data_IF_025333029839
#
_entry.id   IF_025333029839
#
_cell.length_a   1.000
_cell.length_b   1.000
_cell.length_c   1.000
_cell.angle_alpha   90.00
_cell.angle_beta   90.00
_cell.angle_gamma   90.00
#
_symmetry.space_group_name_H-M   'P 1'
#
loop_
_entity.id
_entity.type
_entity.pdbx_description
1 polymer ?
#
# COMPACT_ATOMS: atom_id res chain seq x y z
N UNK A 1 -40.96 31.03 -9.27
CA UNK A 1 -39.30 30.73 -9.17
C UNK A 1 -38.75 31.62 -8.28
N UNK A 2 -38.25 30.58 -7.08
CA UNK A 2 -37.08 31.43 -6.01
C UNK A 2 -36.04 31.19 -6.67
N UNK A 3 -35.35 32.21 -7.27
CA UNK A 3 -33.86 32.27 -7.37
C UNK A 3 -32.95 31.99 -5.86
N UNK A 4 -31.84 30.71 -5.86
CA UNK A 4 -31.20 30.61 -4.49
C UNK A 4 -30.14 31.75 -4.46
N UNK A 5 -29.39 31.87 -3.34
CA UNK A 5 -28.47 33.32 -3.62
C UNK A 5 -26.82 32.66 -3.67
N UNK A 6 -26.30 33.08 -5.19
CA UNK A 6 -24.92 32.93 -5.19
C UNK A 6 -24.19 32.85 -3.94
N UNK A 7 -23.38 32.04 -4.00
CA UNK A 7 -21.62 32.19 -3.32
C UNK A 7 -21.52 32.36 -1.72
N UNK A 8 -21.40 31.66 -0.96
CA UNK A 8 -20.36 31.46 0.12
C UNK A 8 -19.43 30.73 -0.12
N UNK A 9 -18.37 31.38 -0.08
CA UNK A 9 -17.00 30.41 -0.15
C UNK A 9 -16.94 29.72 0.75
N UNK A 10 -17.10 28.27 0.97
CA UNK A 10 -16.50 27.74 1.99
C UNK A 10 -15.19 27.48 2.01
N UNK A 11 -14.34 27.98 2.66
CA UNK A 11 -12.98 27.78 2.69
C UNK A 11 -13.27 26.20 3.16
N UNK A 12 -13.20 25.10 2.42
CA UNK A 12 -12.74 23.50 3.04
C UNK A 12 -11.06 23.36 2.77
N UNK A 13 -10.30 24.42 3.08
CA UNK A 13 -8.82 24.23 2.55
C UNK A 13 -8.54 24.27 4.17
N UNK A 14 -8.15 23.51 5.02
CA UNK A 14 -7.39 24.15 6.01
C UNK A 14 -5.92 24.57 5.50
N UNK A 15 -5.55 25.96 5.50
CA UNK A 15 -4.61 26.66 5.47
C UNK A 15 -3.18 25.17 5.56
N UNK A 16 -2.71 24.67 4.62
CA UNK A 16 -1.60 23.42 4.85
C UNK A 16 -0.17 24.13 4.89
N UNK A 17 -0.43 24.19 6.50
CA UNK A 17 1.13 24.96 7.35
C UNK A 17 2.36 23.47 6.62
N UNK A 18 3.36 24.33 6.23
CA UNK A 18 4.62 23.71 5.61
C UNK A 18 4.40 22.56 6.77
N UNK A 19 4.56 20.97 6.47
CA UNK A 19 4.55 20.28 7.42
C UNK A 19 6.06 20.59 7.93
N UNK A 20 6.29 20.79 9.37
CA UNK A 20 7.30 20.51 9.92
C UNK A 20 8.45 19.40 10.13
N UNK A 21 9.67 19.22 10.02
CA UNK A 21 10.20 17.74 10.11
C UNK A 21 9.58 16.91 10.94
N UNK A 22 8.94 15.57 9.61
CA UNK A 22 8.35 14.35 10.67
C UNK A 22 8.91 14.18 11.96
N UNK A 23 8.16 14.23 13.20
CA UNK A 23 8.74 13.27 14.09
C UNK A 23 8.50 12.15 14.30
N UNK A 24 9.58 11.67 14.59
CA UNK A 24 9.20 9.99 15.09
C UNK A 24 9.26 9.56 16.24
N UNK A 25 8.23 8.78 16.51
CA UNK A 25 8.17 8.14 18.08
C UNK A 25 8.43 6.74 18.32
N UNK A 26 9.33 6.07 19.16
CA UNK A 26 9.21 5.21 19.32
C UNK A 26 8.29 4.57 20.19
N UNK A 27 7.38 3.44 20.26
CA UNK A 27 6.46 2.65 20.67
C UNK A 27 7.07 1.36 20.77
N UNK A 28 7.36 1.38 22.30
CA UNK A 28 8.14 -0.18 23.11
C UNK A 28 6.71 -0.98 23.67
N UNK A 29 6.48 -2.32 23.32
CA UNK A 29 5.34 -3.15 23.51
C UNK A 29 6.29 -4.33 24.17
N UNK A 30 5.47 -4.66 25.20
CA UNK A 30 6.23 -5.70 25.90
C UNK A 30 5.20 -6.54 26.20
N UNK A 31 5.31 -8.16 25.46
CA UNK A 31 4.30 -8.61 25.80
C UNK A 31 4.84 -10.41 26.24
N UNK A 32 3.87 -11.30 26.14
CA UNK A 32 3.97 -12.20 26.26
C UNK A 32 4.32 -13.14 24.62
N UNK A 33 5.02 -14.18 24.24
CA UNK A 33 4.64 -14.42 22.94
C UNK A 33 4.06 -15.20 22.31
N UNK A 34 2.99 -14.37 21.43
CA UNK A 34 2.01 -14.80 20.18
C UNK A 34 1.83 -14.89 18.84
N UNK A 35 1.88 -15.67 17.77
CA UNK A 35 1.60 -15.85 16.21
C UNK A 35 0.32 -14.50 16.35
N UNK A 36 0.72 -13.92 15.06
CA UNK A 36 0.14 -12.59 14.64
C UNK A 36 -0.26 -11.21 15.51
N UNK A 37 0.76 -11.00 16.88
CA UNK A 37 0.72 -10.14 17.77
C UNK A 37 0.99 -8.71 16.75
N UNK A 38 1.85 -8.82 15.81
CA UNK A 38 2.28 -7.74 14.62
C UNK A 38 1.45 -7.11 14.12
N UNK A 39 0.41 -8.35 13.80
CA UNK A 39 -1.07 -7.72 12.86
C UNK A 39 -1.60 -7.01 13.61
N UNK A 40 -2.31 -7.71 14.60
CA UNK A 40 -3.02 -6.90 15.95
C UNK A 40 -2.91 -5.67 16.30
N UNK A 41 -1.42 -5.58 16.64
CA UNK A 41 -1.27 -3.97 16.77
C UNK A 41 -0.98 -3.19 15.47
N UNK A 42 -0.38 -3.71 14.52
CA UNK A 42 -1.03 -2.64 13.31
C UNK A 42 -2.29 -2.46 12.66
N UNK A 43 -2.81 -3.11 13.26
CA UNK A 43 -4.48 -3.02 13.07
C UNK A 43 -4.92 -1.73 14.20
N UNK A 44 -4.55 -1.77 15.60
CA UNK A 44 -4.69 -0.78 16.25
C UNK A 44 -3.95 0.90 15.87
N UNK A 45 -3.19 0.44 15.48
CA UNK A 45 -2.16 1.99 14.89
C UNK A 45 -1.95 2.36 14.07
N UNK A 46 -2.96 1.63 12.84
CA UNK A 46 -3.46 1.91 11.73
C UNK A 46 -5.52 2.91 11.65
N UNK A 47 -5.70 2.44 13.13
CA UNK A 47 -6.87 2.64 13.19
C UNK A 47 -6.97 4.18 13.92
N UNK A 48 -5.65 4.23 14.64
CA UNK A 48 -5.00 5.60 15.08
C UNK A 48 -4.53 6.70 14.07
N UNK A 49 -4.67 6.15 13.41
CA UNK A 49 -3.60 7.43 12.14
C UNK A 49 -2.17 7.09 12.25
N UNK A 50 -1.61 6.04 12.78
CA UNK A 50 -0.14 5.77 13.04
C UNK A 50 0.24 5.06 12.23
N UNK A 51 0.98 5.92 11.65
CA UNK A 51 1.97 4.96 10.42
C UNK A 51 3.94 4.53 11.14
N UNK A 52 3.44 3.10 11.16
CA UNK A 52 4.30 2.76 10.81
C UNK A 52 6.23 2.49 10.03
N UNK A 53 7.10 3.22 10.65
CA UNK A 53 7.88 3.50 9.19
C UNK A 53 9.24 2.19 9.36
N UNK A 54 9.53 1.21 10.66
CA UNK A 54 10.08 0.38 10.73
C UNK A 54 9.56 -0.33 12.26
N UNK A 55 9.53 -1.79 12.48
CA UNK A 55 9.36 -2.71 13.57
C UNK A 55 10.94 -3.56 12.93
N UNK A 56 10.98 -3.62 14.76
CA UNK A 56 11.69 -5.05 15.03
C UNK A 56 11.47 -5.80 16.72
N UNK A 57 11.12 -6.69 16.40
CA UNK A 57 10.64 -8.02 17.30
C UNK A 57 12.13 -8.30 17.80
N UNK A 58 12.41 -8.07 19.34
CA UNK A 58 13.22 -9.22 20.03
C UNK A 58 12.82 -9.92 21.75
N UNK A 59 13.47 -10.97 21.32
CA UNK A 59 12.72 -11.55 22.49
C UNK A 59 13.80 -12.05 23.57
N UNK A 60 13.08 -11.59 25.02
CA UNK A 60 14.25 -11.31 25.71
C UNK A 60 14.70 -12.24 26.61
N UNK A 61 16.02 -12.66 27.34
CA UNK A 61 16.45 -13.81 28.02
C UNK A 61 15.13 -14.52 29.04
N UNK A 62 14.03 -13.81 29.71
CA UNK A 62 13.28 -13.82 30.34
C UNK A 62 11.60 -14.74 29.38
N UNK A 63 11.92 -14.90 28.38
CA UNK A 63 11.06 -15.47 27.38
C UNK A 63 9.50 -14.46 26.50
N UNK A 64 10.23 -13.33 27.12
CA UNK A 64 9.16 -12.02 26.82
C UNK A 64 9.66 -11.59 25.56
N UNK A 65 8.45 -10.71 24.62
CA UNK A 65 8.77 -9.78 23.94
C UNK A 65 8.88 -8.81 23.87
N UNK A 66 9.31 -7.93 23.43
CA UNK A 66 9.49 -6.45 23.14
C UNK A 66 10.15 -6.21 21.24
N UNK A 67 8.50 -5.37 21.07
CA UNK A 67 7.97 -5.50 19.85
C UNK A 67 8.79 -3.73 20.28
N UNK A 68 10.06 -2.97 18.97
CA UNK A 68 10.32 -1.86 19.28
C UNK A 68 9.53 -0.96 17.54
N UNK A 69 8.24 -0.27 17.86
CA UNK A 69 7.93 0.30 16.68
C UNK A 69 8.12 1.58 16.43
N UNK A 70 8.76 2.15 15.46
CA UNK A 70 9.21 3.31 15.24
C UNK A 70 8.26 4.26 13.84
N UNK A 71 7.41 4.92 14.60
CA UNK A 71 6.31 5.48 14.28
C UNK A 71 5.95 6.70 13.60
N UNK A 72 5.21 7.23 13.02
CA UNK A 72 5.41 8.94 13.29
C UNK A 72 3.25 8.54 12.83
N UNK A 73 2.98 10.26 13.43
CA UNK A 73 1.51 10.46 13.37
C UNK A 73 1.15 11.18 12.24
N UNK A 74 0.12 10.59 11.69
CA UNK A 74 -1.27 11.37 10.68
C UNK A 74 -1.52 12.75 11.32
N UNK A 75 -2.04 12.39 12.56
CA UNK A 75 -2.78 13.54 12.76
C UNK A 75 -1.90 14.78 13.70
N UNK A 76 -0.05 14.34 13.79
CA UNK A 76 0.32 15.19 14.41
C UNK A 76 0.43 15.54 15.92
N UNK A 77 -0.66 14.53 16.50
CA UNK A 77 -0.86 14.86 17.90
C UNK A 77 0.15 14.43 18.72
N UNK A 78 0.83 13.07 18.10
CA UNK A 78 1.13 12.11 19.34
C UNK A 78 2.50 12.94 20.16
N UNK A 79 2.50 14.54 19.47
CA UNK A 79 3.69 14.98 21.22
C UNK A 79 3.14 15.24 22.46
N UNK A 80 1.48 14.62 22.36
CA UNK A 80 0.69 15.49 23.51
C UNK A 80 0.44 14.47 24.26
N UNK A 81 0.60 14.26 25.65
CA UNK A 81 0.62 13.04 26.66
C UNK A 81 -0.94 12.04 26.16
N UNK A 82 -1.93 13.32 25.97
CA UNK A 82 -3.57 12.43 25.95
C UNK A 82 -3.50 11.60 24.79
N UNK A 83 -2.88 12.02 23.86
CA UNK A 83 -2.63 10.88 22.28
C UNK A 83 -1.55 9.86 22.33
N UNK A 84 -0.93 10.31 23.70
CA UNK A 84 0.13 8.60 24.00
C UNK A 84 -0.56 7.77 25.06
N UNK A 85 -1.41 8.68 25.93
CA UNK A 85 -2.29 7.99 26.70
C UNK A 85 -3.47 7.49 26.05
N UNK A 86 -4.03 7.53 25.37
CA UNK A 86 -5.08 7.09 24.50
C UNK A 86 -4.54 5.64 23.79
N UNK A 87 -3.63 6.05 22.88
CA UNK A 87 -3.01 5.05 22.19
C UNK A 87 -2.61 3.70 23.00
N UNK A 88 -1.71 4.23 24.17
CA UNK A 88 -1.38 2.81 24.88
C UNK A 88 -2.68 2.34 25.59
N UNK A 89 -3.52 2.97 25.77
CA UNK A 89 -4.83 2.88 26.83
C UNK A 89 -6.09 1.55 25.59
N UNK A 90 -5.94 2.15 24.41
CA UNK A 90 -6.11 1.12 23.45
C UNK A 90 -5.50 0.26 23.47
N UNK A 91 -4.36 0.04 22.95
CA UNK A 91 -3.58 -1.52 23.02
C UNK A 91 -3.44 -2.46 23.93
N UNK A 92 -3.68 -1.68 24.88
CA UNK A 92 -3.87 -2.45 26.57
C UNK A 92 -5.32 -3.17 25.98
N UNK A 93 -6.23 -1.83 26.36
CA UNK A 93 -7.62 -3.04 25.95
C UNK A 93 -7.83 -3.83 24.79
N UNK A 94 -7.34 -3.64 23.95
CA UNK A 94 -7.42 -4.50 22.58
C UNK A 94 -6.76 -5.97 22.94
N UNK A 95 -5.46 -5.73 23.16
CA UNK A 95 -4.48 -7.08 22.95
C UNK A 95 -4.30 -7.52 24.36
N UNK A 96 -4.77 -7.05 25.86
CA UNK A 96 -5.46 -7.76 27.36
C UNK A 96 -3.99 -7.31 27.79
N UNK A 97 -4.19 -7.28 29.54
CA UNK A 97 -3.66 -6.80 30.30
C UNK A 97 -2.02 -7.29 30.54
N UNK A 98 -2.01 -8.49 29.98
CA UNK A 98 -0.17 -8.53 30.31
C UNK A 98 0.28 -8.13 29.10
N UNK A 99 0.25 -7.20 28.60
CA UNK A 99 1.07 -6.16 27.58
C UNK A 99 1.56 -4.73 28.78
N UNK A 100 2.54 -4.32 28.27
CA UNK A 100 2.50 -2.69 28.79
C UNK A 100 3.04 -2.15 27.70
N UNK A 101 3.01 -0.57 27.35
CA UNK A 101 3.03 0.28 26.51
C UNK A 101 3.86 1.39 26.92
N UNK A 102 4.96 1.83 25.78
CA UNK A 102 5.47 2.70 26.17
C UNK A 102 5.96 3.62 25.09
N UNK A 103 5.60 5.15 25.01
CA UNK A 103 5.71 5.97 23.92
C UNK A 103 6.81 6.77 24.02
N UNK A 104 7.84 7.14 23.67
CA UNK A 104 9.27 7.76 23.68
C UNK A 104 9.39 9.04 22.39
N UNK A 105 9.82 9.69 22.28
CA UNK A 105 10.66 10.34 21.41
C UNK A 105 11.55 9.86 20.73
N UNK A 106 11.75 9.59 19.25
CA UNK A 106 12.66 8.83 18.86
C UNK A 106 13.86 9.72 18.19
N UNK A 107 14.67 10.20 18.96
CA UNK A 107 15.58 11.42 18.96
C UNK A 107 17.03 10.57 18.14
N UNK A 108 17.13 11.16 16.95
CA UNK A 108 18.40 10.28 16.50
C UNK A 108 18.07 9.94 15.19
N UNK A 109 16.45 8.99 15.18
CA UNK A 109 15.95 8.18 14.57
C UNK A 109 16.11 8.69 12.75
N UNK A 110 16.88 8.24 11.98
CA UNK A 110 17.07 8.66 10.58
C UNK A 110 16.31 7.29 10.22
N UNK A 111 15.42 8.00 9.07
CA UNK A 111 14.89 6.77 8.54
C UNK A 111 15.38 6.32 6.64
N UNK A 112 16.41 5.05 7.24
CA UNK A 112 17.05 4.70 6.62
C UNK A 112 16.68 3.31 6.22
N UNK A 113 16.29 3.53 4.55
CA UNK A 113 16.30 2.30 3.95
C UNK A 113 17.52 1.52 3.37
N UNK A 114 17.49 0.28 3.80
CA UNK A 114 19.04 -0.55 3.80
C UNK A 114 18.62 -0.78 1.95
N UNK A 115 19.86 -0.93 0.89
CA UNK A 115 20.28 -0.38 -0.13
C UNK A 115 19.54 -2.04 -0.73
N UNK A 116 18.90 -2.47 -1.44
CA UNK A 116 18.15 -3.91 -2.36
C UNK A 116 19.67 -4.14 -3.30
N UNK A 117 19.76 -5.42 -3.40
CA UNK A 117 20.65 -5.73 -4.18
C UNK A 117 20.34 -5.64 -5.58
N UNK A 118 21.09 -4.89 -6.42
CA UNK A 118 20.84 -4.68 -7.92
C UNK A 118 20.05 -5.85 -8.58
N UNK A 119 20.57 -6.89 -8.66
CA UNK A 119 19.94 -7.46 -9.60
C UNK A 119 18.11 -8.67 -8.64
N UNK A 120 17.77 -7.68 -7.44
CA UNK A 120 16.75 -7.84 -6.68
C UNK A 120 15.91 -6.99 -7.24
N UNK A 121 16.80 -5.38 -7.34
CA UNK A 121 16.26 -4.06 -7.41
C UNK A 121 15.57 -4.12 -8.94
N UNK A 122 16.37 -5.04 -10.27
CA UNK A 122 16.26 -4.78 -11.31
C UNK A 122 15.05 -5.97 -11.12
N UNK A 123 15.13 -6.81 -10.78
CA UNK A 123 13.63 -7.90 -10.96
C UNK A 123 12.58 -7.41 -10.29
N UNK A 124 12.39 -6.90 -8.72
CA UNK A 124 11.17 -5.89 -8.17
C UNK A 124 10.78 -5.20 -8.83
N UNK A 125 11.86 -4.01 -9.55
CA UNK A 125 11.11 -2.85 -10.16
C UNK A 125 11.11 -2.75 -12.14
N UNK A 126 11.02 -4.08 -12.36
CA UNK A 126 10.58 -4.15 -13.66
C UNK A 126 9.16 -3.61 -14.06
N UNK A 127 9.22 -2.98 -15.08
CA UNK A 127 7.71 -2.50 -15.60
C UNK A 127 7.13 -3.27 -16.82
N UNK A 128 7.81 -4.24 -17.28
CA UNK A 128 7.06 -5.34 -18.34
C UNK A 128 7.55 -7.09 -17.52
N UNK A 129 6.23 -6.83 -16.83
CA UNK A 129 5.64 -8.22 -16.44
C UNK A 129 5.64 -9.15 -17.57
N UNK A 130 6.65 -10.08 -18.10
CA UNK A 130 6.36 -10.75 -19.33
C UNK A 130 5.37 -11.87 -18.93
N UNK A 131 4.44 -11.77 -19.58
CA UNK A 131 3.38 -12.88 -19.76
C UNK A 131 3.80 -14.25 -19.16
N UNK A 132 4.91 -14.59 -19.66
CA UNK A 132 5.17 -15.64 -18.78
C UNK A 132 5.64 -15.99 -17.01
N UNK A 133 4.76 -15.20 -16.37
CA UNK A 133 4.30 -15.79 -15.40
C UNK A 133 3.96 -16.99 -15.07
N UNK A 134 4.70 -18.83 -15.03
CA UNK A 134 4.21 -19.72 -14.51
C UNK A 134 3.90 -19.85 -13.59
N UNK A 135 2.48 -18.92 -13.49
CA UNK A 135 1.52 -19.62 -11.99
C UNK A 135 0.97 -20.83 -12.44
N UNK A 136 1.56 -22.11 -12.30
CA UNK A 136 0.91 -23.47 -11.96
C UNK A 136 -0.14 -23.65 -11.31
N UNK A 137 -1.44 -23.75 -11.91
CA UNK A 137 -2.47 -23.85 -10.46
C UNK A 137 -3.32 -22.52 -9.94
N UNK A 138 -4.70 -22.64 -10.68
CA UNK A 138 -5.97 -22.30 -9.79
C UNK A 138 -6.39 -20.69 -9.75
N UNK A 139 -4.99 -20.03 -9.74
CA UNK A 139 -4.50 -18.69 -9.35
C UNK A 139 -4.96 -17.86 -10.60
N UNK A 140 -4.47 -18.29 -11.70
CA UNK A 140 -4.32 -18.22 -13.33
C UNK A 140 -5.90 -17.93 -14.14
N UNK A 141 -7.06 -18.58 -13.17
CA UNK A 141 -8.63 -18.32 -13.71
C UNK A 141 -8.95 -17.34 -12.93
N UNK A 142 -8.76 -17.28 -11.72
CA UNK A 142 -9.24 -15.71 -11.22
C UNK A 142 -8.75 -14.53 -11.18
N UNK A 143 -7.31 -14.74 -11.40
CA UNK A 143 -6.72 -13.35 -12.36
C UNK A 143 -7.08 -13.08 -14.13
N UNK A 144 -7.14 -14.32 -14.51
CA UNK A 144 -7.86 -14.06 -15.72
C UNK A 144 -9.47 -13.46 -15.68
N UNK A 145 -10.22 -13.69 -15.43
CA UNK A 145 -10.88 -12.92 -14.54
C UNK A 145 -11.24 -11.22 -14.49
N UNK A 146 -9.79 -11.02 -13.93
CA UNK A 146 -9.92 -9.82 -13.44
C UNK A 146 -9.39 -9.05 -14.22
N UNK A 147 -8.17 -10.00 -15.27
CA UNK A 147 -7.57 -9.45 -17.05
C UNK A 147 -8.58 -8.40 -17.50
N UNK A 148 -10.05 -8.20 -17.67
CA UNK A 148 -10.66 -7.53 -18.72
C UNK A 148 -10.71 -6.32 -18.45
N UNK A 149 -10.12 -5.06 -17.73
CA UNK A 149 -10.58 -3.90 -17.72
C UNK A 149 -10.41 -3.60 -19.45
N UNK A 150 -11.87 -3.21 -19.96
CA UNK A 150 -12.23 -1.99 -20.81
C UNK A 150 -12.07 -0.65 -20.68
N UNK A 151 -11.43 -0.36 -21.56
CA UNK A 151 -10.95 1.14 -21.26
C UNK A 151 -11.49 1.33 -22.31
N UNK A 152 -12.17 2.53 -22.92
CA UNK A 152 -12.86 3.61 -24.08
C UNK A 152 -12.76 4.43 -23.67
N UNK A 153 -12.49 5.48 -24.71
CA UNK A 153 -12.61 7.07 -24.75
C UNK A 153 -13.67 7.86 -25.38
N UNK A 154 -14.04 8.66 -24.89
CA UNK A 154 -15.24 9.44 -25.76
C UNK A 154 -14.57 10.81 -26.05
N UNK A 155 -14.85 11.67 -26.99
CA UNK A 155 -15.10 12.59 -27.38
C UNK A 155 -15.70 13.35 -28.05
N UNK A 156 -17.27 12.97 -27.49
CA UNK A 156 -18.77 13.87 -28.04
C UNK A 156 -19.38 13.92 -26.98
N UNK A 157 -19.06 13.90 -25.81
CA UNK A 157 -20.05 13.90 -24.31
C UNK A 157 -19.36 15.05 -24.11
N UNK A 158 -18.51 16.15 -24.57
CA UNK A 158 -18.00 17.18 -23.73
C UNK A 158 -17.37 18.07 -24.91
N UNK A 159 -17.61 19.07 -25.06
CA UNK A 159 -16.93 20.17 -26.15
C UNK A 159 -15.62 20.10 -25.28
N UNK A 160 -15.22 20.50 -24.00
CA UNK A 160 -13.76 20.51 -23.26
C UNK A 160 -13.60 19.38 -22.53
N UNK A 161 -13.44 18.10 -22.98
CA UNK A 161 -13.24 16.88 -21.95
C UNK A 161 -13.06 15.61 -23.11
N UNK A 162 -12.18 14.88 -22.45
CA UNK A 162 -12.38 13.75 -23.20
C UNK A 162 -12.75 12.82 -22.07
N UNK A 163 -14.05 12.02 -22.22
CA UNK A 163 -14.89 10.99 -20.84
C UNK A 163 -13.49 9.93 -21.23
N UNK A 164 -13.11 9.57 -20.19
CA UNK A 164 -12.50 8.06 -20.21
C UNK A 164 -13.27 7.22 -19.09
N UNK A 165 -13.78 6.28 -19.98
CA UNK A 165 -15.01 4.97 -19.01
C UNK A 165 -13.77 4.07 -19.04
N UNK A 166 -14.00 2.94 -18.20
CA UNK A 166 -13.18 2.31 -17.00
C UNK A 166 -14.15 0.96 -16.82
N UNK A 167 -14.19 -0.07 -17.42
CA UNK A 167 -14.80 -1.37 -16.56
C UNK A 167 -13.98 -2.03 -16.28
N UNK A 168 -13.92 -2.79 -15.10
CA UNK A 168 -12.60 -3.48 -14.48
C UNK A 168 -13.55 -4.49 -12.97
N UNK A 169 -12.80 -5.44 -13.09
CA UNK A 169 -13.36 -6.16 -11.11
C UNK A 169 -13.09 -4.98 -10.61
N UNK A 170 -13.85 -4.99 -9.05
CA UNK A 170 -13.54 -4.49 -7.81
C UNK A 170 -12.25 -4.70 -7.27
N UNK A 171 -11.66 -3.93 -6.99
CA UNK A 171 -10.45 -4.52 -5.94
C UNK A 171 -9.41 -2.82 -5.09
N UNK A 172 -9.75 -3.43 -3.70
CA UNK A 172 -8.58 -2.31 -2.85
C UNK A 172 -8.05 -1.75 -3.74
N UNK A 173 -8.01 -0.71 -3.50
CA UNK A 173 -7.09 0.39 -3.65
C UNK A 173 -7.50 0.77 -5.17
N UNK A 174 -8.51 0.29 -5.97
CA UNK A 174 -8.72 0.40 -7.63
C UNK A 174 -8.50 2.25 -8.14
N UNK A 175 -9.47 3.28 -6.91
CA UNK A 175 -9.23 4.45 -6.98
C UNK A 175 -7.69 5.23 -7.13
N UNK A 176 -7.44 4.87 -6.09
CA UNK A 176 -5.87 5.29 -6.05
C UNK A 176 -4.97 4.74 -7.13
N UNK A 177 -5.27 3.53 -7.27
CA UNK A 177 -4.55 3.03 -8.71
C UNK A 177 -4.53 3.83 -9.86
N UNK A 178 -5.81 4.10 -10.27
CA UNK A 178 -6.23 4.60 -11.60
C UNK A 178 -5.32 6.43 -11.43
N UNK A 179 -6.15 6.76 -10.17
CA UNK A 179 -6.10 8.55 -9.80
C UNK A 179 -4.04 8.80 -10.14
N UNK A 180 -3.77 7.60 -9.42
CA UNK A 180 -2.34 8.07 -9.70
C UNK A 180 -1.44 7.98 -11.11
N UNK A 181 -2.20 6.67 -11.85
CA UNK A 181 -1.52 6.57 -13.23
C UNK A 181 -1.92 7.75 -13.79
N UNK A 182 -3.32 8.53 -13.71
CA UNK A 182 -3.26 9.55 -14.34
C UNK A 182 -2.38 10.83 -14.29
N UNK A 183 -1.94 11.04 -13.05
CA UNK A 183 -0.61 11.93 -12.42
C UNK A 183 0.34 11.74 -12.91
N UNK A 184 0.63 10.62 -13.17
CA UNK A 184 2.00 9.75 -13.43
C UNK A 184 2.12 10.31 -15.33
N UNK A 185 1.06 10.22 -15.99
CA UNK A 185 1.06 10.68 -17.50
C UNK A 185 0.71 11.57 -17.45
N UNK A 186 0.56 12.89 -16.47
CA UNK A 186 0.34 13.96 -16.68
C UNK A 186 -1.17 14.31 -17.05
N UNK A 187 -2.09 13.71 -16.57
CA UNK A 187 -3.14 13.61 -17.29
C UNK A 187 -4.25 14.45 -15.81
N UNK A 188 -5.16 15.70 -16.23
CA UNK A 188 -5.94 16.41 -15.59
C UNK A 188 -7.62 15.76 -15.48
N UNK A 189 -7.20 15.19 -14.00
CA UNK A 189 -8.93 14.80 -13.66
C UNK A 189 -9.56 15.47 -12.94
N UNK A 190 -11.13 16.37 -14.26
CA UNK A 190 -11.43 17.59 -13.92
C UNK A 190 -12.87 16.75 -12.30
N UNK A 191 -13.56 15.54 -13.52
CA UNK A 191 -14.55 15.09 -12.86
C UNK A 191 -14.39 13.60 -12.78
N UNK A 192 -15.19 12.74 -11.85
CA UNK A 192 -14.87 11.66 -11.85
C UNK A 192 -16.17 11.35 -10.88
N UNK A 193 -16.45 10.01 -11.76
CA UNK A 193 -18.10 9.22 -11.25
C UNK A 193 -17.47 7.91 -11.41
N UNK A 194 -17.93 7.67 -9.92
CA UNK A 194 -17.64 5.94 -9.75
C UNK A 194 -18.84 5.08 -9.21
N UNK A 195 -19.03 4.20 -9.70
CA UNK A 195 -20.01 3.06 -9.71
C UNK A 195 -19.77 1.70 -9.20
N UNK A 196 -20.61 0.81 -8.11
CA UNK A 196 -19.95 -0.35 -8.03
C UNK A 196 -21.60 -1.28 -8.44
N UNK A 197 -20.98 -2.30 -9.44
CA UNK A 197 -22.28 -3.17 -9.48
C UNK A 197 -22.31 -4.30 -8.39
N UNK A 198 -23.29 -5.02 -8.20
CA UNK A 198 -23.51 -6.03 -7.22
C UNK A 198 -22.29 -7.22 -7.08
N UNK A 199 -22.19 -7.28 -8.79
CA UNK A 199 -21.41 -8.91 -9.66
C UNK A 199 -19.98 -8.21 -9.07
N UNK A 200 -19.46 -7.57 -8.43
CA UNK A 200 -18.00 -7.16 -8.16
C UNK A 200 -17.18 -6.58 -9.54
N UNK A 201 -18.07 -5.69 -10.07
CA UNK A 201 -17.03 -4.61 -11.37
C UNK A 201 -17.48 -3.28 -10.92
N UNK A 202 -16.57 -2.46 -10.89
CA UNK A 202 -16.22 -1.27 -11.17
C UNK A 202 -16.36 -0.31 -12.25
N UNK A 203 -17.45 0.48 -12.54
CA UNK A 203 -17.57 1.26 -13.55
C UNK A 203 -16.87 2.72 -13.32
N UNK A 204 -16.07 3.37 -14.24
CA UNK A 204 -15.10 4.30 -13.66
C UNK A 204 -15.86 5.46 -14.79
N UNK A 205 -15.74 6.41 -14.64
CA UNK A 205 -15.98 7.53 -15.66
C UNK A 205 -15.42 8.85 -15.43
N UNK A 206 -14.35 9.18 -15.84
CA UNK A 206 -13.47 10.45 -15.85
C UNK A 206 -13.73 11.64 -17.13
N UNK A 207 -13.91 12.61 -16.56
CA UNK A 207 -13.47 14.34 -17.75
C UNK A 207 -12.26 14.02 -17.41
N UNK A 208 -11.47 13.86 -18.10
CA UNK A 208 -9.71 14.47 -18.32
C UNK A 208 -9.50 15.13 -19.66
N UNK A 209 -8.23 15.74 -19.33
CA UNK A 209 -7.53 16.79 -20.05
C UNK A 209 -6.02 16.74 -20.31
N UNK A 210 -5.50 16.95 -20.66
CA UNK A 210 -4.30 17.19 -21.35
C UNK A 210 -3.82 18.65 -19.86
N UNK A 211 -2.13 18.55 -20.18
CA UNK A 211 -1.94 19.43 -19.19
C UNK A 211 -2.24 21.02 -19.99
N UNK A 212 -1.61 21.01 -20.99
CA UNK A 212 -2.51 21.77 -22.11
C UNK A 212 -3.77 22.52 -21.84
N UNK A 213 -4.74 21.66 -21.24
CA UNK A 213 -6.01 22.00 -20.98
C UNK A 213 -6.64 21.40 -22.21
N UNK A 214 -6.08 20.69 -23.32
CA UNK A 214 -6.73 20.42 -24.33
C UNK A 214 -7.18 18.88 -24.27
N UNK A 215 -8.43 18.45 -25.05
CA UNK A 215 -8.66 16.84 -24.91
C UNK A 215 -7.53 16.11 -25.43
N UNK A 216 -7.68 14.62 -25.28
CA UNK A 216 -6.83 13.21 -25.71
C UNK A 216 -7.39 12.76 -26.60
N UNK A 217 -7.52 13.67 -28.21
CA UNK A 217 -7.92 13.14 -29.49
C UNK A 217 -6.83 12.29 -30.51
N UNK A 218 -5.87 12.45 -30.15
CA UNK A 218 -4.56 11.46 -31.20
C UNK A 218 -4.83 10.27 -30.01
N UNK A 219 -4.94 9.32 -31.35
CA UNK A 219 -5.20 7.66 -30.92
C UNK A 219 -4.21 7.04 -29.88
N UNK A 220 -2.98 7.36 -30.64
CA UNK A 220 -1.60 6.85 -30.40
C UNK A 220 -1.73 7.39 -28.37
N UNK A 221 -1.97 8.06 -28.33
CA UNK A 221 -1.84 9.43 -27.03
C UNK A 221 -3.08 8.19 -25.79
N UNK A 222 -4.22 8.14 -26.64
CA UNK A 222 -5.09 7.20 -26.02
C UNK A 222 -4.62 5.89 -25.47
N UNK A 223 -3.88 4.81 -26.63
CA UNK A 223 -3.18 3.48 -26.55
C UNK A 223 -2.44 3.58 -25.74
N UNK A 224 -1.75 4.74 -25.74
CA UNK A 224 -0.39 4.47 -24.68
C UNK A 224 -1.31 4.74 -23.14
N UNK A 225 -1.88 5.54 -23.00
CA UNK A 225 -2.41 6.11 -22.09
C UNK A 225 -3.58 4.89 -21.33
N UNK A 226 -4.06 3.89 -22.14
CA UNK A 226 -4.78 2.96 -22.42
C UNK A 226 -4.34 1.77 -21.40
N UNK A 227 -2.77 1.39 -22.24
CA UNK A 227 -1.96 0.11 -22.13
C UNK A 227 -1.15 0.42 -20.75
N UNK A 228 -0.88 1.94 -20.15
CA UNK A 228 -0.66 1.82 -19.41
C UNK A 228 -1.22 1.53 -18.06
N UNK A 229 -3.00 2.42 -17.91
CA UNK A 229 -3.72 2.01 -17.62
C UNK A 229 -4.20 0.74 -17.40
N UNK A 230 -4.00 -0.16 -17.58
CA UNK A 230 -4.27 -1.59 -17.62
C UNK A 230 -3.46 -2.27 -17.34
N UNK A 231 -1.93 -1.94 -17.30
CA UNK A 231 -0.77 -2.84 -16.79
C UNK A 231 -1.03 -2.82 -15.35
N UNK A 232 -0.88 -1.20 -14.99
CA UNK A 232 -0.71 -0.52 -13.77
C UNK A 232 -2.09 -0.89 -12.90
N UNK A 233 -3.33 -1.41 -13.46
CA UNK A 233 -4.69 -1.81 -12.71
C UNK A 233 -4.49 -3.22 -12.29
N UNK A 234 -3.78 -3.96 -13.63
CA UNK A 234 -3.84 -5.81 -13.44
C UNK A 234 -2.67 -5.67 -12.29
N UNK A 235 -1.44 -5.17 -11.73
CA UNK A 235 -0.36 -5.45 -11.14
C UNK A 235 0.13 -3.73 -10.45
N UNK A 236 -0.98 -3.26 -9.46
CA UNK A 236 -0.64 -2.47 -9.00
C UNK A 236 0.55 -2.10 -7.84
N UNK A 237 0.89 -3.57 -7.15
CA UNK A 237 1.73 -3.80 -6.70
C UNK A 237 3.06 -4.68 -7.12
N UNK A 238 3.85 -5.03 -6.77
CA UNK A 238 5.10 -6.17 -7.00
C UNK A 238 5.28 -6.38 -5.91
N UNK A 239 5.36 -8.19 -6.08
CA UNK A 239 5.62 -8.74 -4.44
C UNK A 239 6.50 -10.16 -4.96
N UNK A 240 7.54 -10.12 -4.21
CA UNK A 240 8.69 -11.35 -3.78
C UNK A 240 8.81 -11.90 -2.79
N UNK A 241 9.41 -13.17 -2.78
CA UNK A 241 10.12 -13.34 -1.78
C UNK A 241 11.79 -13.49 -2.14
N UNK A 242 12.63 -13.20 -1.47
CA UNK A 242 14.10 -13.40 -1.49
C UNK A 242 15.07 -13.96 -0.46
N UNK A 243 16.37 -14.49 -0.62
CA UNK A 243 17.06 -14.79 0.45
C UNK A 243 17.95 -13.71 0.54
N UNK A 244 18.80 -13.47 1.69
CA UNK A 244 19.90 -12.21 1.85
C UNK A 244 20.25 -13.63 2.78
N UNK A 245 21.09 -14.01 2.50
CA UNK A 245 22.48 -14.60 3.40
C UNK A 245 21.30 -15.80 3.55
N UNK A 246 20.98 -16.40 5.32
CA UNK A 246 20.69 -17.03 5.61
C UNK A 246 18.97 -16.62 5.96
N UNK A 247 19.02 -15.54 5.51
CA UNK A 247 17.86 -14.56 6.28
C UNK A 247 16.51 -14.74 5.03
N UNK A 248 15.27 -14.72 5.20
CA UNK A 248 13.97 -14.86 4.40
C UNK A 248 13.39 -13.65 4.49
N UNK A 249 13.16 -12.83 2.96
CA UNK A 249 12.43 -11.56 3.26
C UNK A 249 11.47 -11.57 1.97
N UNK A 250 10.42 -11.32 2.45
CA UNK A 250 9.28 -10.58 1.60
C UNK A 250 9.51 -9.16 1.62
N UNK A 251 9.21 -8.70 -0.25
CA UNK A 251 9.06 -7.83 -0.63
C UNK A 251 8.19 -7.16 -1.24
N UNK A 252 7.07 -6.02 -0.83
CA UNK A 252 6.17 -5.52 -1.16
C UNK A 252 6.61 -4.05 -1.82
N UNK A 253 6.63 -4.01 -3.09
CA UNK A 253 6.79 -2.96 -3.69
C UNK A 253 5.49 -1.89 -4.09
N UNK A 254 5.68 -0.86 -4.18
CA UNK A 254 4.54 0.13 -4.34
C UNK A 254 5.44 1.08 -5.12
N UNK A 255 4.71 1.70 -6.09
CA UNK A 255 4.88 2.58 -6.93
C UNK A 255 3.87 3.90 -6.12
N UNK A 256 5.03 5.07 -6.00
CA UNK A 256 3.91 5.90 -5.26
C UNK A 256 4.07 7.29 -6.36
N UNK A 257 3.12 8.13 -5.73
CA UNK A 257 3.26 9.50 -6.62
C UNK A 257 4.75 10.28 -6.15
N UNK A 258 4.83 11.33 -6.96
CA UNK A 258 5.91 12.13 -7.05
C UNK A 258 5.50 13.39 -5.44
N UNK A 259 4.49 13.36 -4.95
CA UNK A 259 4.26 13.67 -3.51
C UNK A 259 4.12 12.85 -2.45
N UNK A 260 5.12 11.68 -2.56
CA UNK A 260 5.30 10.44 -1.79
C UNK A 260 4.55 9.98 -1.39
N UNK A 261 2.88 10.22 -0.81
CA UNK A 261 2.08 9.14 -0.37
C UNK A 261 1.76 7.64 -1.42
N UNK A 262 2.09 6.93 -0.28
CA UNK A 262 1.70 5.29 -1.04
C UNK A 262 0.47 5.04 -1.01
N UNK A 263 0.14 3.53 -1.67
CA UNK A 263 -1.46 3.11 -1.65
C UNK A 263 -1.39 2.86 0.06
N UNK A 264 -2.55 3.46 0.12
CA UNK A 264 -2.92 2.72 1.85
C UNK A 264 -3.12 1.67 2.22
N UNK A 265 -2.82 1.11 3.70
CA UNK A 265 -2.87 -0.09 3.96
C UNK A 265 -1.98 -1.06 3.73
N UNK A 266 -0.99 -0.79 2.96
CA UNK A 266 -0.05 -1.88 2.04
C UNK A 266 0.49 -2.93 3.84
N UNK A 267 1.07 -2.42 4.40
CA UNK A 267 1.87 -2.59 5.74
C UNK A 267 0.93 -3.39 6.57
N UNK A 268 -0.32 -3.00 6.27
CA UNK A 268 -1.40 -4.01 6.93
C UNK A 268 -2.04 -4.79 6.47
N UNK A 269 -1.82 -5.04 4.98
CA UNK A 269 -2.80 -5.98 4.52
C UNK A 269 -1.52 -7.31 3.93
N UNK A 270 -0.75 -7.17 4.23
CA UNK A 270 0.78 -7.29 3.95
C UNK A 270 1.04 -8.39 5.50
N UNK A 271 0.70 -8.17 6.23
CA UNK A 271 0.69 -8.54 7.89
C UNK A 271 -0.83 -9.37 8.41
N UNK A 272 -1.53 -9.02 7.89
CA UNK A 272 -2.89 -9.63 7.78
C UNK A 272 -2.26 -10.93 7.03
N UNK A 273 -1.74 -11.04 5.71
CA UNK A 273 -1.94 -12.22 4.92
C UNK A 273 -0.76 -13.32 5.98
N UNK A 274 0.58 -12.62 6.28
CA UNK A 274 1.15 -13.20 7.04
C UNK A 274 0.64 -14.00 8.39
N UNK A 275 0.18 -13.56 9.13
CA UNK A 275 -0.90 -13.91 10.08
C UNK A 275 -1.51 -14.97 9.23
N UNK A 276 -2.49 -14.85 8.72
CA UNK A 276 -3.12 -15.90 7.70
C UNK A 276 -2.24 -17.07 7.66
N UNK A 277 -1.49 -17.03 7.20
CA UNK A 277 -0.52 -18.04 6.71
C UNK A 277 0.29 -18.53 8.22
N UNK A 278 0.27 -18.27 8.90
CA UNK A 278 1.11 -18.85 10.52
C UNK A 278 2.44 -17.81 10.47
N UNK A 279 2.73 -16.86 9.93
CA UNK A 279 4.22 -17.29 9.40
C UNK A 279 4.68 -15.76 10.24
N UNK A 280 5.37 -15.94 11.21
CA UNK A 280 5.94 -14.78 12.31
C UNK A 280 7.04 -13.54 11.41
N UNK A 281 7.24 -12.64 11.61
CA UNK A 281 7.61 -11.41 11.10
C UNK A 281 9.02 -10.82 11.91
N UNK A 282 10.22 -11.17 12.02
CA UNK A 282 10.86 -10.96 13.03
C UNK A 282 11.63 -9.11 13.05
N UNK A 283 11.26 -8.65 12.06
CA UNK A 283 11.54 -6.95 11.53
C UNK A 283 10.67 -6.82 10.28
N UNK A 284 9.97 -5.70 10.21
CA UNK A 284 9.96 -5.11 8.85
C UNK A 284 10.25 -3.79 8.88
N UNK A 285 10.61 -3.19 7.85
CA UNK A 285 11.09 -1.38 7.06
C UNK A 285 10.02 -0.69 6.23
N UNK A 286 9.84 0.11 6.30
CA UNK A 286 9.54 0.65 5.02
C UNK A 286 10.57 1.76 4.55
N UNK A 287 10.72 2.07 2.95
CA UNK A 287 11.60 2.78 2.67
C UNK A 287 11.45 3.11 1.04
N UNK A 288 11.61 4.31 0.48
CA UNK A 288 11.60 4.97 -0.46
C UNK A 288 13.25 4.34 -1.63
N UNK A 289 12.70 4.21 -2.85
CA UNK A 289 14.03 3.69 -3.82
C UNK A 289 13.48 4.21 -4.98
N UNK A 290 14.35 5.33 -5.62
CA UNK A 290 14.08 5.68 -7.47
C UNK A 290 15.00 4.64 -7.87
N UNK A 291 13.72 3.91 -8.87
CA UNK A 291 14.11 3.09 -10.21
C UNK A 291 13.44 3.23 -10.96
N UNK A 292 13.84 3.34 -12.25
CA UNK A 292 13.32 3.71 -13.65
C UNK A 292 12.65 5.08 -14.03
N UNK A 293 13.12 6.13 -13.21
CA UNK A 293 12.31 7.53 -13.11
C UNK A 293 11.18 7.47 -12.37
N UNK A 294 10.68 6.61 -11.13
CA UNK A 294 9.82 6.36 -10.75
C UNK A 294 10.18 6.02 -8.94
N UNK A 295 9.41 6.87 -8.12
CA UNK A 295 9.75 6.68 -6.89
C UNK A 295 8.55 5.26 -6.33
N UNK A 296 9.22 4.61 -5.54
CA UNK A 296 8.53 3.69 -4.85
C UNK A 296 8.76 3.25 -3.60
N UNK A 297 7.62 2.69 -2.63
CA UNK A 297 7.64 2.90 -1.35
C UNK A 297 7.63 1.22 -1.16
N UNK A 298 8.85 0.42 -0.51
CA UNK A 298 9.01 -0.37 -0.38
C UNK A 298 9.09 -1.28 1.20
N UNK A 299 7.89 -1.99 0.87
CA UNK A 299 7.97 -2.99 2.54
C UNK A 299 9.00 -3.99 2.56
N UNK A 300 9.52 -4.12 3.43
CA UNK A 300 10.43 -5.51 3.24
C UNK A 300 10.08 -5.94 4.77
N UNK A 301 9.94 -7.15 5.04
CA UNK A 301 9.50 -8.46 6.04
C UNK A 301 10.33 -9.22 6.03
N UNK A 302 11.45 -9.37 7.35
CA UNK A 302 12.21 -10.01 7.94
C UNK A 302 11.21 -11.26 8.25
N UNK A 303 10.86 -12.43 7.95
CA UNK A 303 10.07 -13.80 7.71
C UNK A 303 10.93 -14.88 8.63
N UNK A 304 10.39 -15.57 9.30
CA UNK A 304 10.35 -16.77 10.07
C UNK A 304 10.46 -17.76 9.49
N UNK A 305 11.75 -18.75 9.53
CA UNK A 305 11.91 -19.64 7.80
C UNK A 305 11.80 -21.19 9.05
N UNK A 306 10.50 -21.46 9.37
CA UNK A 306 10.57 -22.58 10.55
C UNK A 306 10.69 -23.60 9.46
N UNK A 307 10.99 -24.81 10.18
CA UNK A 307 11.06 -26.72 9.60
C UNK A 307 9.26 -26.83 9.26
N UNK A 308 8.39 -26.15 9.96
CA UNK A 308 7.08 -26.46 9.69
C UNK A 308 6.85 -26.09 8.53
N UNK A 309 7.52 -24.55 7.98
CA UNK A 309 6.80 -23.85 6.50
C UNK A 309 7.98 -23.36 6.49
N UNK A 310 9.01 -24.39 5.33
CA UNK A 310 10.15 -23.91 4.80
C UNK A 310 9.90 -23.07 3.69
N UNK A 311 10.68 -21.65 3.53
CA UNK A 311 10.88 -21.08 2.56
C UNK A 311 11.96 -20.86 1.87
N UNK A 312 13.39 -20.73 2.46
CA UNK A 312 14.59 -20.69 1.68
C UNK A 312 14.82 -21.13 0.45
N UNK A 313 13.87 -22.87 0.78
CA UNK A 313 14.17 -23.85 -0.65
C UNK A 313 13.10 -24.54 -0.99
N UNK A 314 11.70 -23.53 -0.88
CA UNK A 314 10.64 -24.05 -1.04
C UNK A 314 10.01 -22.92 -2.22
N UNK A 315 9.81 -23.50 -3.53
CA UNK A 315 9.09 -22.40 -4.52
C UNK A 315 7.69 -22.36 -4.53
N UNK A 316 7.13 -23.65 -4.19
CA UNK A 316 5.35 -23.93 -4.14
C UNK A 316 5.47 -23.27 -2.70
N UNK A 317 5.98 -23.09 -1.50
CA UNK A 317 5.69 -22.66 -0.16
C UNK A 317 5.57 -20.83 -0.83
N UNK A 318 7.16 -20.53 -1.35
CA UNK A 318 6.83 -19.08 -1.90
C UNK A 318 5.92 -18.57 -2.91
N UNK A 319 6.07 -19.12 -3.28
CA UNK A 319 4.38 -18.87 -4.39
C UNK A 319 3.04 -19.11 -3.72
N UNK A 320 3.27 -19.83 -2.89
CA UNK A 320 2.13 -19.58 -2.00
C UNK A 320 1.81 -18.20 -1.20
N UNK A 321 2.92 -18.31 -0.41
CA UNK A 321 2.68 -16.73 0.47
C UNK A 321 2.94 -15.33 -0.96
N UNK A 322 3.30 -15.43 -1.70
CA UNK A 322 3.08 -14.11 -2.88
C UNK A 322 1.90 -14.29 -3.70
N UNK A 323 1.35 -15.20 -3.65
CA UNK A 323 -0.26 -15.26 -3.76
C UNK A 323 -1.29 -15.00 -3.18
N UNK A 324 -0.99 -15.50 -1.66
CA UNK A 324 -1.73 -14.72 -0.73
C UNK A 324 -1.72 -13.58 -0.03
N UNK A 325 -0.51 -12.69 -0.27
CA UNK A 325 -0.73 -11.32 -0.13
C UNK A 325 -0.56 -10.91 -0.96
N UNK A 326 -0.76 -11.12 -2.02
CA UNK A 326 -1.09 -10.48 -3.71
C UNK A 326 -2.68 -10.29 -3.49
N UNK A 327 -3.73 -11.34 -3.08
CA UNK A 327 -4.86 -11.36 -2.65
C UNK A 327 -5.52 -10.85 -1.70
N UNK A 328 -4.72 -10.83 -0.50
CA UNK A 328 -5.15 -9.46 0.46
C UNK A 328 -4.65 -8.54 0.29
N UNK A 329 -3.41 -7.72 -0.69
CA UNK A 329 -3.49 -6.58 -0.70
C UNK A 329 -4.24 -6.07 -1.90
N UNK A 330 -4.85 -6.43 -2.85
CA UNK A 330 -5.97 -6.74 -3.73
C UNK A 330 -7.58 -6.69 -3.70
N UNK A 331 -7.99 -7.29 -1.90
CA UNK A 331 -9.11 -7.66 -1.82
C UNK A 331 -9.98 -8.94 -2.18
N UNK A 332 -9.10 -9.54 -3.04
CA UNK A 332 -9.48 -10.64 -3.81
C UNK A 332 -9.55 -12.20 -2.36
N UNK A 333 -10.69 -12.17 -1.34
CA UNK A 333 -11.01 -12.98 -0.58
C UNK A 333 -12.03 -13.87 -1.31
N UNK A 334 -11.97 -15.09 -1.48
CA UNK A 334 -12.68 -16.47 -1.24
C UNK A 334 -12.65 -16.53 0.08
#
# INVERSE_FOLDING_TARGET
MSMCPSSYPMPFYPEITQPGPSQFYLLKLFSADRKGLLHDVTHILSELELIIQRVKVSTTPDGRVIDLFFITDGMELLHTKERQEETCSMLIATLGPSISCEILLAEGFQQGFSSLPPTISEELFRLELADSDNCSGSLCAEMKRMQKATINFDNSLSPAHTLLQINCADQKGLLYDILRTMKDCSIKVTYGRFWSDKKGFREVDLFIKQVDGKKIIDPEKQDVLSSRLGSEMLHPLRVMIVNRGPDVELLVANPVELSGKGRPRVFYDATLALKALGICIFSAEIGRQTASERQWEVYRFLLDDSNEFPLANNLVNRNRVVGRVRKTLLGCFN
#
